data_IF_171985696066
#
_entry.id   IF_171985696066
#
_cell.length_a   1.000
_cell.length_b   1.000
_cell.length_c   1.000
_cell.angle_alpha   90.00
_cell.angle_beta   90.00
_cell.angle_gamma   90.00
#
_symmetry.space_group_name_H-M   'P 1'
#
loop_
_entity.id
_entity.type
_entity.pdbx_description
1 polymer ?
#
# COMPACT_ATOMS: atom_id res chain seq x y z
N UNK A 1 6.35 -6.72 -19.49
CA UNK A 1 6.58 -6.69 -18.23
C UNK A 1 6.15 -8.34 -18.22
N UNK A 2 6.41 -9.24 -16.84
CA UNK A 2 5.74 -10.72 -16.80
C UNK A 2 4.81 -10.43 -15.93
N UNK A 3 3.50 -11.02 -15.79
CA UNK A 3 2.68 -10.74 -14.77
C UNK A 3 2.27 -12.03 -13.92
N UNK A 4 1.78 -12.05 -12.62
CA UNK A 4 1.23 -13.23 -11.80
C UNK A 4 -0.18 -12.74 -11.58
N UNK A 5 -0.25 -14.46 -11.87
CA UNK A 5 -1.76 -14.52 -11.48
C UNK A 5 -2.19 -15.41 -10.63
N UNK A 6 -3.44 -15.43 -9.72
CA UNK A 6 -3.78 -16.02 -8.27
C UNK A 6 -5.38 -16.57 -9.19
N UNK A 7 -5.50 -17.27 -9.10
CA UNK A 7 -7.10 -17.84 -9.50
C UNK A 7 -7.70 -17.72 -8.37
N UNK A 8 -9.20 -17.42 -8.59
CA UNK A 8 -9.81 -17.58 -7.27
C UNK A 8 -11.39 -18.14 -7.45
N UNK A 9 -11.64 -19.08 -6.88
CA UNK A 9 -12.65 -19.70 -7.49
C UNK A 9 -14.29 -19.02 -7.62
N UNK A 10 -15.00 -18.95 -8.56
CA UNK A 10 -15.80 -18.28 -8.79
C UNK A 10 -17.03 -18.15 -7.27
N UNK A 11 -17.69 -19.23 -6.35
CA UNK A 11 -18.46 -19.48 -6.02
C UNK A 11 -17.99 -18.37 -4.56
N UNK A 12 -16.34 -18.40 -4.06
CA UNK A 12 -15.90 -17.58 -3.20
C UNK A 12 -16.54 -15.93 -3.48
N UNK A 13 -15.69 -15.62 -4.78
CA UNK A 13 -16.20 -14.14 -5.64
C UNK A 13 -17.89 -14.32 -5.52
N UNK A 14 -18.42 -15.01 -6.04
CA UNK A 14 -20.04 -14.46 -5.67
C UNK A 14 -20.52 -14.37 -4.49
N UNK A 15 -19.36 -14.94 -3.85
CA UNK A 15 -19.92 -14.25 -1.62
C UNK A 15 -19.82 -12.98 -1.39
N UNK A 16 -18.79 -12.51 -1.95
CA UNK A 16 -18.22 -11.12 -2.09
C UNK A 16 -19.01 -9.98 -1.65
N UNK A 17 -19.60 -9.13 -0.79
CA UNK A 17 -20.63 -8.04 -0.91
C UNK A 17 -20.24 -6.60 -1.86
N UNK A 18 -19.15 -7.29 -2.96
CA UNK A 18 -18.97 -6.40 -3.98
C UNK A 18 -19.57 -6.47 -5.27
N UNK A 19 -20.31 -4.70 -5.86
CA UNK A 19 -20.34 -5.15 -7.15
C UNK A 19 -19.63 -5.34 -8.16
N UNK A 20 -20.31 -6.84 -8.95
CA UNK A 20 -19.19 -7.36 -10.15
C UNK A 20 -18.18 -6.56 -10.71
N UNK A 21 -18.84 -5.29 -11.04
CA UNK A 21 -18.38 -4.47 -11.66
C UNK A 21 -16.96 -3.22 -11.09
N UNK A 22 -16.80 -4.00 -9.80
CA UNK A 22 -15.66 -2.95 -8.58
C UNK A 22 -14.86 -4.83 -8.51
N UNK A 23 -15.04 -5.51 -8.65
CA UNK A 23 -14.05 -6.92 -8.07
C UNK A 23 -12.50 -6.57 -8.45
N UNK A 24 -12.25 -6.30 -9.23
CA UNK A 24 -11.01 -6.39 -9.40
C UNK A 24 -10.18 -5.33 -8.75
N UNK A 25 -11.17 -3.58 -8.89
CA UNK A 25 -10.73 -2.76 -8.15
C UNK A 25 -10.04 -2.66 -6.65
N UNK A 26 -11.03 -3.28 -6.21
CA UNK A 26 -11.57 -3.31 -4.89
C UNK A 26 -10.51 -4.78 -4.08
N UNK A 27 -10.06 -5.76 -4.75
CA UNK A 27 -9.34 -6.75 -4.60
C UNK A 27 -7.66 -6.43 -4.56
N UNK A 28 -7.43 -5.42 -5.66
CA UNK A 28 -6.19 -4.95 -5.95
C UNK A 28 -5.65 -3.94 -4.60
N UNK A 29 -7.36 -3.16 -3.86
CA UNK A 29 -6.82 -2.26 -3.33
C UNK A 29 -6.71 -3.13 -1.81
N UNK A 30 -7.50 -3.90 -1.08
CA UNK A 30 -6.96 -5.14 -0.84
C UNK A 30 -5.98 -5.31 -0.70
N UNK A 31 -5.57 -6.18 -1.30
CA UNK A 31 -4.41 -6.47 -1.56
C UNK A 31 -3.12 -5.90 -1.17
N UNK A 32 -2.99 -4.61 -2.13
CA UNK A 32 -2.31 -3.77 -2.01
C UNK A 32 -2.05 -2.78 -0.53
N UNK A 33 -3.24 -3.01 0.48
CA UNK A 33 -3.35 -2.17 1.76
C UNK A 33 -2.85 -3.72 2.72
N UNK A 34 -2.82 -4.48 2.42
CA UNK A 34 -1.95 -5.88 3.15
C UNK A 34 -1.02 -5.98 2.96
N UNK A 35 -0.03 -6.29 1.80
CA UNK A 35 1.09 -6.29 1.10
C UNK A 35 1.98 -5.14 1.80
N UNK A 36 1.56 -3.93 2.30
CA UNK A 36 1.92 -2.72 2.87
C UNK A 36 1.75 -2.99 4.21
N UNK A 37 0.65 -3.23 4.60
CA UNK A 37 0.54 -3.17 6.20
C UNK A 37 1.27 -4.26 6.75
N UNK A 38 1.77 -5.40 6.35
CA UNK A 38 3.24 -6.38 6.37
C UNK A 38 4.15 -6.19 6.35
N UNK A 39 4.47 -4.95 5.60
CA UNK A 39 5.82 -4.39 5.07
C UNK A 39 6.40 -5.31 4.39
N UNK A 40 5.83 -5.64 3.08
CA UNK A 40 5.99 -7.16 1.85
C UNK A 40 6.37 -6.10 0.67
N UNK A 41 6.02 -4.79 0.79
CA UNK A 41 5.73 -3.86 -0.38
C UNK A 41 5.92 -2.25 0.29
N UNK A 42 6.97 -1.60 -0.66
CA UNK A 42 6.81 -0.20 -0.25
C UNK A 42 5.43 0.81 -0.44
N UNK A 43 5.56 1.73 -0.01
CA UNK A 43 4.29 2.29 -0.13
C UNK A 43 4.25 2.65 -1.94
N UNK A 44 5.59 3.07 -2.66
CA UNK A 44 5.36 3.49 -3.85
C UNK A 44 4.67 2.31 -4.76
N UNK A 45 4.70 0.93 -4.51
CA UNK A 45 4.92 0.14 -4.95
C UNK A 45 2.95 -0.36 -4.89
N UNK A 46 3.01 -0.01 -3.09
CA UNK A 46 1.51 -0.59 -2.88
C UNK A 46 0.56 0.43 -3.57
N UNK A 47 0.51 2.24 -3.75
CA UNK A 47 -0.48 2.95 -4.06
C UNK A 47 -0.49 2.51 -5.37
N UNK A 48 0.11 2.22 -6.48
CA UNK A 48 0.46 1.52 -7.61
C UNK A 48 0.07 0.26 -8.12
N UNK A 49 -0.07 -0.45 -7.06
CA UNK A 49 -1.23 -1.56 -7.36
C UNK A 49 -2.37 -1.61 -6.84
N UNK A 50 -2.36 -0.75 -6.05
CA UNK A 50 -4.08 -0.13 -5.60
C UNK A 50 -4.89 0.80 -7.07
N UNK A 51 -4.21 0.87 -8.04
CA UNK A 51 -3.72 2.08 -9.18
C UNK A 51 -5.15 3.25 -8.43
N UNK A 52 -4.33 3.53 -7.71
CA UNK A 52 -4.52 5.31 -6.81
C UNK A 52 -3.42 6.39 -6.74
N UNK A 53 -3.65 7.08 -6.76
CA UNK A 53 -2.64 8.45 -7.07
C UNK A 53 -2.39 8.10 -5.31
N UNK A 54 -1.14 8.91 -4.90
CA UNK A 54 -0.21 9.11 -3.87
C UNK A 54 -0.93 9.48 -2.96
N UNK A 55 -1.78 10.60 -2.74
CA UNK A 55 -2.31 11.11 -1.95
C UNK A 55 -3.55 10.47 -1.62
N UNK A 56 -4.78 10.05 -2.33
CA UNK A 56 -5.27 8.86 -1.83
C UNK A 56 -5.47 7.65 -1.41
N UNK A 57 -4.25 6.97 -2.08
CA UNK A 57 -3.54 5.82 -0.83
C UNK A 57 -3.27 6.18 0.58
N UNK A 58 -3.02 7.32 0.67
CA UNK A 58 -2.50 8.03 2.25
C UNK A 58 -3.77 8.01 2.89
N UNK A 59 -5.23 8.90 2.40
CA UNK A 59 -6.16 8.85 2.72
C UNK A 59 -7.05 7.46 3.04
N UNK A 60 -6.83 6.36 1.92
CA UNK A 60 -7.03 4.98 2.54
C UNK A 60 -6.32 4.41 3.69
N UNK A 61 -5.27 4.79 3.79
CA UNK A 61 -4.60 4.25 4.74
C UNK A 61 -4.83 4.70 6.22
N UNK A 62 -5.29 5.78 6.24
CA UNK A 62 -6.24 6.96 7.39
C UNK A 62 -7.56 5.85 7.62
N UNK A 63 -8.26 5.78 6.70
CA UNK A 63 -9.57 5.11 6.53
C UNK A 63 -9.01 4.07 7.18
N UNK A 64 -8.65 3.33 6.74
CA UNK A 64 -8.20 1.77 7.34
C UNK A 64 -7.48 1.76 8.77
N UNK A 65 -6.60 2.45 9.37
CA UNK A 65 -6.33 2.77 10.84
C UNK A 65 -4.94 2.04 10.41
N UNK A 66 -4.30 2.20 8.96
CA UNK A 66 -3.12 1.14 8.92
C UNK A 66 -1.96 2.57 9.21
N UNK A 67 -1.10 2.38 10.20
CA UNK A 67 -0.27 2.95 10.63
C UNK A 67 0.94 3.06 9.26
N UNK A 68 1.75 4.07 9.40
CA UNK A 68 2.86 4.43 7.95
C UNK A 68 3.80 3.56 9.18
N UNK A 69 4.65 2.62 8.45
CA UNK A 69 5.73 1.83 9.04
C UNK A 69 6.50 3.08 8.81
N UNK A 70 6.83 3.55 9.35
CA UNK A 70 7.79 5.05 9.91
C UNK A 70 8.31 3.84 11.25
N UNK A 71 9.32 3.22 11.65
CA UNK A 71 9.77 2.77 12.42
C UNK A 71 11.26 3.71 13.11
N UNK A 72 12.02 3.51 13.90
CA UNK A 72 12.44 4.19 14.85
C UNK A 72 14.10 4.41 13.91
N UNK A 73 14.23 3.63 13.18
CA UNK A 73 14.82 3.33 12.40
C UNK A 73 14.69 4.27 10.91
N UNK A 74 13.85 4.62 10.38
CA UNK A 74 13.12 5.43 9.61
C UNK A 74 13.63 7.23 10.40
N UNK A 75 13.10 7.33 11.67
CA UNK A 75 13.05 8.21 12.42
C UNK A 75 14.85 8.32 12.48
N UNK A 76 15.38 7.69 12.84
CA UNK A 76 17.28 8.39 12.94
C UNK A 76 17.83 8.49 11.82
N UNK A 77 17.35 7.78 10.58
CA UNK A 77 17.71 8.27 9.12
C UNK A 77 17.32 9.23 8.57
N UNK A 78 16.56 10.11 9.16
CA UNK A 78 15.81 11.10 9.05
C UNK A 78 16.47 12.39 9.78
N UNK A 79 17.31 11.88 10.94
CA UNK A 79 17.68 13.25 11.44
C UNK A 79 19.70 12.85 11.50
N UNK A 80 19.58 11.73 10.70
CA UNK A 80 20.86 11.67 10.18
C UNK A 80 20.93 12.68 8.66
N UNK A 81 19.95 12.54 7.81
CA UNK A 81 19.86 13.46 6.68
C UNK A 81 19.74 15.22 7.18
N UNK A 82 18.83 15.33 7.83
CA UNK A 82 18.70 16.74 8.66
C UNK A 82 20.35 17.47 8.94
N UNK A 83 20.62 16.42 9.65
CA UNK A 83 22.20 16.77 10.35
C UNK A 83 23.28 16.89 9.56
N UNK A 84 22.75 16.29 8.16
CA UNK A 84 24.20 16.47 6.91
C UNK A 84 23.65 17.50 6.13
N UNK A 85 22.34 17.88 5.99
CA UNK A 85 22.10 19.08 5.33
C UNK A 85 22.49 20.24 6.20
N UNK A 86 22.73 20.34 7.51
CA UNK A 86 22.89 21.42 8.52
C UNK A 86 24.36 21.82 7.90
N UNK A 87 25.37 20.36 7.83
CA UNK A 87 26.81 20.82 7.88
C UNK A 87 26.81 21.26 6.15
N UNK A 88 26.26 20.87 5.59
CA UNK A 88 26.93 21.71 4.49
C UNK A 88 26.42 22.79 3.75
N UNK A 89 25.86 23.36 4.74
CA UNK A 89 25.51 25.10 4.95
C UNK A 89 26.53 25.80 5.66
#
# INVERSE_FOLDING_TARGET
>A
MKMISVPIPEDIMMSVKIPRRRWKTELKKELALQLYREGLIPFANAHRLAEMEKTDFHYLLGERGISRQYDVEDYEKDLENLTRWRAGK
#
